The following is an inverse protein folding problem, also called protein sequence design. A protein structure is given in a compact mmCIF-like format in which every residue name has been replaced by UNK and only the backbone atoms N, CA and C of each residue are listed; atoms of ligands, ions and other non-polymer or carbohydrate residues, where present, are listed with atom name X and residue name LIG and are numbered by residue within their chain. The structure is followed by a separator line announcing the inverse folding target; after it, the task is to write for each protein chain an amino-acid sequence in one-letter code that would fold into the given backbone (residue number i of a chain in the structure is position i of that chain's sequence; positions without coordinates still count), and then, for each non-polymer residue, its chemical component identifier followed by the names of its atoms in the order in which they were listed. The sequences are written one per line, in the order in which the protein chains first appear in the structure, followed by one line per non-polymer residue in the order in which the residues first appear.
data_IF_249896941386
#
_entry.id   IF_249896941386
#
_cell.length_a   1.000
_cell.length_b   1.000
_cell.length_c   1.000
_cell.angle_alpha   90.00
_cell.angle_beta   90.00
_cell.angle_gamma   90.00
#
_symmetry.space_group_name_H-M   'P 1'
#
loop_
_entity.id
_entity.type
_entity.pdbx_description
1 polymer ?
#
# COMPACT_ATOMS: atom_id res chain seq x y z
N UNK A 1 -19.19 87.05 -13.51
CA UNK A 1 -20.25 86.79 -14.48
C UNK A 1 -20.12 85.45 -14.66
N UNK A 2 -21.22 84.59 -14.34
CA UNK A 2 -21.15 82.98 -14.05
C UNK A 2 -20.26 82.32 -15.50
N UNK A 3 -20.11 81.47 -15.51
CA UNK A 3 -19.96 80.14 -16.31
C UNK A 3 -19.47 79.01 -15.38
N UNK A 4 -19.33 77.61 -14.96
CA UNK A 4 -20.66 76.99 -15.23
C UNK A 4 -20.47 76.07 -16.11
N UNK A 5 -20.58 75.03 -16.02
CA UNK A 5 -20.08 74.10 -17.47
C UNK A 5 -18.62 73.28 -17.71
N UNK A 6 -17.81 72.44 -16.41
CA UNK A 6 -17.12 71.76 -17.00
C UNK A 6 -16.56 70.77 -16.14
N UNK A 7 -17.90 69.78 -15.54
CA UNK A 7 -17.41 68.64 -14.86
C UNK A 7 -18.37 67.21 -14.76
N UNK A 8 -19.35 67.29 -15.89
CA UNK A 8 -20.10 66.18 -16.29
C UNK A 8 -19.66 65.20 -17.94
N UNK A 9 -18.18 65.09 -18.62
CA UNK A 9 -17.53 64.65 -19.33
C UNK A 9 -16.85 63.32 -19.06
N UNK A 10 -16.79 62.90 -17.68
CA UNK A 10 -15.61 61.64 -17.39
C UNK A 10 -16.22 60.84 -16.76
N UNK A 11 -17.66 60.44 -16.72
CA UNK A 11 -18.41 58.85 -16.15
C UNK A 11 -19.07 58.43 -17.41
N UNK A 12 -18.10 57.98 -18.41
CA UNK A 12 -18.84 57.15 -19.41
C UNK A 12 -17.14 56.50 -19.99
N UNK A 13 -17.07 55.65 -19.25
CA UNK A 13 -15.74 54.80 -19.85
C UNK A 13 -15.31 53.91 -18.86
N UNK A 14 -16.13 53.38 -17.81
CA UNK A 14 -16.18 51.97 -16.98
C UNK A 14 -16.98 51.34 -17.11
N UNK A 15 -16.86 50.15 -18.40
CA UNK A 15 -17.90 49.35 -18.72
C UNK A 15 -18.06 49.03 -20.33
N UNK A 16 -17.10 47.93 -20.60
CA UNK A 16 -17.30 46.69 -20.03
C UNK A 16 -15.51 45.59 -19.92
N UNK A 17 -15.62 45.61 -19.00
CA UNK A 17 -14.11 44.71 -18.57
C UNK A 17 -14.15 43.18 -17.99
N UNK A 18 -15.63 43.17 -17.54
CA UNK A 18 -16.33 41.66 -17.15
C UNK A 18 -16.68 40.53 -18.41
N UNK A 19 -16.24 41.10 -19.19
CA UNK A 19 -16.90 40.27 -20.44
C UNK A 19 -16.09 39.08 -20.84
N UNK A 20 -15.07 38.79 -19.91
CA UNK A 20 -14.54 37.40 -20.29
C UNK A 20 -15.03 36.40 -19.60
N UNK A 21 -15.99 35.60 -19.70
CA UNK A 21 -16.00 34.17 -18.98
C UNK A 21 -14.71 33.20 -19.63
N UNK A 22 -13.83 33.89 -19.14
CA UNK A 22 -13.07 32.23 -19.13
C UNK A 22 -13.82 31.15 -18.98
N UNK A 23 -13.84 30.29 -20.02
CA UNK A 23 -14.43 28.85 -20.12
C UNK A 23 -14.21 28.11 -18.69
N UNK A 24 -15.03 27.40 -17.76
CA UNK A 24 -14.34 27.39 -16.74
C UNK A 24 -13.54 26.01 -17.15
N UNK A 25 -12.25 26.05 -16.57
CA UNK A 25 -10.94 25.24 -16.71
C UNK A 25 -12.02 23.86 -17.33
N UNK A 26 -11.40 22.83 -18.11
CA UNK A 26 -11.67 21.76 -18.38
C UNK A 26 -11.71 20.78 -17.10
N UNK A 27 -12.63 19.96 -16.71
CA UNK A 27 -12.94 19.15 -15.71
C UNK A 27 -11.45 18.54 -15.77
N UNK A 28 -10.22 18.35 -15.22
CA UNK A 28 -9.21 17.40 -15.25
C UNK A 28 -9.99 15.99 -15.34
N UNK A 29 -9.06 15.41 -16.13
CA UNK A 29 -9.39 13.98 -16.99
C UNK A 29 -9.62 13.09 -15.77
N UNK A 30 -10.63 12.38 -15.15
CA UNK A 30 -10.84 11.56 -14.28
C UNK A 30 -10.03 10.14 -14.28
N UNK A 31 -9.31 9.86 -13.20
CA UNK A 31 -8.56 9.01 -13.10
C UNK A 31 -8.97 7.57 -12.92
N UNK A 32 -9.37 6.49 -14.08
CA UNK A 32 -9.29 5.32 -14.67
C UNK A 32 -8.60 4.48 -13.55
N UNK A 33 -8.99 4.38 -12.09
CA UNK A 33 -8.58 3.41 -11.02
C UNK A 33 -8.19 2.26 -11.50
N UNK A 34 -9.30 1.86 -12.35
CA UNK A 34 -9.30 0.15 -13.36
C UNK A 34 -8.02 -0.24 -13.61
N UNK A 35 -7.90 0.71 -14.84
CA UNK A 35 -6.59 0.75 -15.71
C UNK A 35 -5.09 0.83 -14.79
N UNK A 36 -5.30 2.26 -13.90
CA UNK A 36 -4.21 2.32 -13.72
C UNK A 36 -3.38 0.78 -12.36
N UNK A 37 -4.53 0.21 -12.07
CA UNK A 37 -4.45 -0.89 -11.22
C UNK A 37 -3.61 -1.87 -11.69
N UNK A 38 -4.61 -1.56 -12.98
CA UNK A 38 -4.00 -3.10 -14.11
C UNK A 38 -2.80 -2.98 -14.51
N UNK A 39 -2.48 -1.80 -15.07
CA UNK A 39 -0.99 -1.12 -15.00
C UNK A 39 0.40 -1.61 -13.78
N UNK A 40 -0.07 -1.16 -12.94
CA UNK A 40 1.09 -1.22 -11.76
C UNK A 40 0.98 -2.67 -11.03
N UNK A 41 -0.02 -3.44 -11.77
CA UNK A 41 -0.20 -4.86 -11.03
C UNK A 41 1.03 -5.25 -12.09
N UNK A 42 0.91 -5.25 -13.29
CA UNK A 42 1.70 -5.67 -14.94
C UNK A 42 3.23 -5.26 -14.50
N UNK A 43 3.58 -3.91 -13.52
CA UNK A 43 4.86 -3.80 -13.38
C UNK A 43 5.24 -4.19 -12.18
N UNK A 44 4.67 -4.54 -11.03
CA UNK A 44 4.69 -5.14 -9.83
C UNK A 44 5.13 -6.62 -9.73
N UNK A 45 4.33 -7.31 -10.52
CA UNK A 45 4.59 -8.80 -10.73
C UNK A 45 5.82 -8.95 -11.10
N UNK A 46 6.52 -9.03 -12.27
CA UNK A 46 8.14 -9.33 -11.78
C UNK A 46 9.27 -8.45 -11.02
N UNK A 47 8.76 -8.06 -10.47
CA UNK A 47 9.73 -7.52 -9.20
C UNK A 47 9.12 -8.38 -8.03
N UNK A 48 8.05 -8.58 -7.17
CA UNK A 48 7.56 -9.36 -6.51
C UNK A 48 7.63 -10.63 -6.43
N UNK A 49 8.07 -11.09 -7.65
CA UNK A 49 8.23 -12.87 -7.89
C UNK A 49 9.53 -12.82 -7.39
N UNK A 50 9.36 -14.45 -6.73
CA UNK A 50 10.90 -14.87 -6.24
C UNK A 50 11.56 -14.89 -4.71
N UNK A 51 12.50 -15.19 -3.95
CA UNK A 51 12.46 -15.00 -2.85
C UNK A 51 13.18 -13.67 -1.73
N UNK A 52 12.89 -13.38 -0.97
CA UNK A 52 13.00 -12.62 -0.13
C UNK A 52 13.22 -12.68 1.07
N UNK A 53 14.49 -12.51 1.26
CA UNK A 53 14.52 -12.19 2.79
C UNK A 53 14.08 -10.85 3.84
N UNK A 54 13.13 -11.09 4.57
CA UNK A 54 12.89 -10.27 5.83
C UNK A 54 14.20 -9.81 6.41
N UNK A 55 15.00 -8.61 5.89
CA UNK A 55 16.33 -8.47 6.44
C UNK A 55 16.31 -7.63 7.26
N UNK A 56 14.93 -6.92 7.91
CA UNK A 56 14.50 -6.22 8.73
C UNK A 56 13.36 -6.05 9.13
N UNK A 57 12.85 -6.23 9.90
CA UNK A 57 11.13 -6.20 11.02
C UNK A 57 11.45 -5.20 12.15
N UNK A 58 11.04 -3.88 11.67
CA UNK A 58 10.70 -3.20 12.83
C UNK A 58 9.40 -3.11 13.74
N UNK A 59 9.17 -3.81 14.83
CA UNK A 59 8.49 -3.44 15.64
C UNK A 59 8.51 -2.60 16.51
N UNK A 60 7.31 -1.82 16.50
CA UNK A 60 6.63 -0.60 17.64
C UNK A 60 5.98 -1.46 18.21
N UNK A 61 6.37 -0.64 20.23
CA UNK A 61 5.89 -1.42 21.38
C UNK A 61 4.19 -0.69 21.75
N UNK A 62 3.01 -1.37 21.24
CA UNK A 62 1.89 -0.80 21.95
C UNK A 62 1.94 -1.55 23.34
N UNK A 63 1.35 0.33 24.08
CA UNK A 63 0.85 -0.04 25.22
C UNK A 63 -0.58 -1.02 25.84
N UNK A 64 -0.27 -1.94 26.48
CA UNK A 64 -0.96 -2.81 27.20
C UNK A 64 -1.65 -3.70 25.73
N UNK A 65 -1.11 -3.97 24.38
CA UNK A 65 -1.08 -5.27 24.02
C UNK A 65 -0.73 -6.60 24.07
N UNK A 66 -2.10 -7.23 24.62
CA UNK A 66 -1.83 -8.64 24.81
C UNK A 66 -0.99 -9.16 24.37
N UNK A 67 -1.13 -9.53 22.44
CA UNK A 67 -0.29 -10.55 21.57
C UNK A 67 1.08 -10.00 21.43
N UNK A 68 1.59 -9.01 21.92
CA UNK A 68 2.97 -8.16 22.28
C UNK A 68 3.86 -8.88 23.04
N UNK A 69 2.93 -8.92 23.84
CA UNK A 69 3.51 -9.42 25.85
C UNK A 69 3.43 -10.91 25.23
N UNK A 70 2.31 -11.44 24.31
CA UNK A 70 2.86 -12.94 24.21
C UNK A 70 4.05 -13.45 23.60
N UNK A 71 4.49 -12.56 22.70
CA UNK A 71 5.26 -12.62 21.73
C UNK A 71 6.55 -12.31 22.32
N UNK A 72 6.38 -11.59 23.82
CA UNK A 72 7.68 -11.39 24.25
C UNK A 72 8.62 -9.41 24.03
N UNK A 73 7.57 -9.26 23.48
CA UNK A 73 8.06 -7.78 23.06
C UNK A 73 7.48 -6.82 23.65
N UNK A 74 8.34 -6.33 24.96
CA UNK A 74 8.47 -5.18 25.55
C UNK A 74 8.44 -4.30 25.21
N UNK A 75 9.11 -3.68 24.27
CA UNK A 75 9.84 -1.90 23.89
C UNK A 75 10.21 -2.29 21.98
N UNK A 76 10.31 -1.15 21.65
CA UNK A 76 10.57 -1.00 20.19
C UNK A 76 11.57 -1.83 19.90
N UNK A 77 11.26 -2.31 18.72
CA UNK A 77 12.32 -4.50 18.45
C UNK A 77 12.81 -4.51 17.23
N UNK A 78 13.50 -4.71 16.74
CA UNK A 78 14.33 -5.17 15.31
C UNK A 78 14.75 -6.15 15.59
N UNK A 79 14.19 -7.05 14.52
CA UNK A 79 14.42 -8.37 14.05
C UNK A 79 15.46 -8.17 12.99
N UNK A 80 16.25 -9.19 12.75
CA UNK A 80 17.64 -8.82 11.82
C UNK A 80 17.48 -10.27 11.10
N UNK A 81 17.37 -10.97 9.85
CA UNK A 81 17.58 -11.55 9.26
C UNK A 81 16.24 -12.83 9.39
N UNK A 82 14.69 -12.30 9.82
CA UNK A 82 13.54 -12.95 10.30
C UNK A 82 13.52 -13.93 9.94
N UNK A 83 12.92 -13.94 8.44
CA UNK A 83 12.24 -15.23 7.46
C UNK A 83 12.68 -14.43 6.17
N UNK A 84 12.48 -15.84 5.54
CA UNK A 84 12.23 -15.72 4.11
C UNK A 84 11.13 -16.04 3.46
N UNK A 85 10.82 -15.06 2.39
CA UNK A 85 9.70 -14.77 1.77
C UNK A 85 9.48 -15.58 0.19
N UNK A 86 8.84 -16.75 -0.12
CA UNK A 86 9.20 -17.07 -1.49
C UNK A 86 7.26 -16.58 -2.17
N UNK A 87 7.53 -16.13 -3.23
CA UNK A 87 6.18 -15.54 -3.67
C UNK A 87 6.28 -15.65 -5.49
N UNK A 88 4.93 -16.25 -6.08
CA UNK A 88 4.60 -16.43 -7.35
C UNK A 88 3.25 -16.11 -7.58
N UNK A 89 3.14 -15.83 -8.63
CA UNK A 89 1.65 -15.30 -9.06
C UNK A 89 0.62 -16.48 -8.86
N UNK A 90 -0.14 -16.24 -8.49
CA UNK A 90 -1.34 -17.25 -7.71
C UNK A 90 -1.83 -17.98 -8.84
N UNK A 91 -2.25 -19.38 -8.89
CA UNK A 91 -2.33 -20.14 -9.73
C UNK A 91 -3.90 -20.17 -9.82
N UNK A 92 -4.37 -20.23 -8.40
CA UNK A 92 -5.83 -20.18 -7.99
C UNK A 92 -6.48 -18.80 -7.88
N UNK A 93 -7.10 -18.39 -8.27
CA UNK A 93 -7.40 -17.16 -7.91
C UNK A 93 -8.58 -16.80 -6.85
N UNK A 94 -8.91 -16.01 -5.68
CA UNK A 94 -9.95 -16.10 -4.57
C UNK A 94 -11.23 -15.51 -5.04
N UNK A 95 -11.03 -14.84 -6.21
CA UNK A 95 -12.10 -14.03 -7.24
C UNK A 95 -12.53 -14.69 -8.15
N UNK A 96 -13.88 -15.10 -8.59
CA UNK A 96 -14.53 -15.56 -9.83
C UNK A 96 -15.04 -14.58 -10.68
N UNK A 97 -15.41 -14.52 -11.36
CA UNK A 97 -14.09 -14.28 -12.59
C UNK A 97 -12.80 -13.28 -11.63
N UNK A 98 -11.57 -13.54 -11.87
CA UNK A 98 -10.20 -12.92 -11.61
C UNK A 98 -10.41 -11.64 -12.03
N UNK A 99 -10.41 -10.85 -11.37
CA UNK A 99 -10.25 -9.16 -12.03
C UNK A 99 -8.38 -8.97 -11.95
N UNK A 100 -8.30 -8.18 -13.24
CA UNK A 100 -6.96 -8.21 -13.40
C UNK A 100 -6.27 -6.54 -12.65
N UNK A 101 -7.48 -6.04 -12.36
CA UNK A 101 -6.84 -4.66 -10.92
C UNK A 101 -6.49 -5.27 -9.75
N UNK A 102 -6.09 -6.35 -9.46
CA UNK A 102 -5.88 -7.39 -8.65
C UNK A 102 -4.77 -8.20 -8.75
N UNK A 103 -3.33 -8.04 -8.09
CA UNK A 103 -2.20 -8.47 -7.96
C UNK A 103 -2.39 -9.87 -7.11
N UNK A 104 -2.67 -10.75 -7.19
CA UNK A 104 -3.00 -12.37 -6.18
C UNK A 104 -1.00 -12.77 -6.89
N UNK A 105 -0.73 -13.30 -5.60
CA UNK A 105 0.14 -14.09 -5.59
C UNK A 105 0.26 -15.17 -4.30
N UNK A 106 0.99 -16.26 -4.72
CA UNK A 106 0.87 -17.42 -3.12
C UNK A 106 2.10 -17.35 -3.21
N UNK A 107 2.23 -18.35 -1.85
CA UNK A 107 3.76 -18.85 -1.26
C UNK A 107 4.37 -19.07 -0.14
N UNK A 108 5.52 -18.66 0.36
CA UNK A 108 5.85 -19.33 1.41
C UNK A 108 6.70 -18.89 2.31
N UNK A 109 6.22 -18.41 3.30
CA UNK A 109 6.87 -17.78 3.88
C UNK A 109 7.70 -18.79 5.25
N UNK A 110 9.14 -18.88 4.93
CA UNK A 110 9.76 -19.43 5.64
C UNK A 110 10.57 -19.16 7.07
N UNK A 111 10.13 -19.38 8.51
CA UNK A 111 10.27 -18.87 9.57
C UNK A 111 11.26 -20.22 10.35
N UNK A 112 12.03 -20.20 11.25
CA UNK A 112 13.04 -21.48 12.15
C UNK A 112 12.68 -22.77 11.88
N UNK A 113 12.32 -22.70 9.70
CA UNK A 113 13.18 -23.79 9.76
C UNK A 113 11.65 -24.61 8.83
N UNK A 114 10.37 -24.07 9.41
CA UNK A 114 9.29 -24.38 9.45
C UNK A 114 8.72 -23.51 7.96
N UNK A 115 7.24 -24.25 7.23
CA UNK A 115 7.33 -23.12 5.96
C UNK A 115 5.47 -23.40 6.40
N UNK A 116 5.26 -21.75 6.23
CA UNK A 116 3.39 -21.36 6.47
C UNK A 116 3.60 -20.75 5.06
N UNK A 117 2.28 -21.29 4.50
CA UNK A 117 1.75 -21.06 3.08
C UNK A 117 1.03 -19.77 3.27
N UNK A 118 1.34 -19.09 2.40
CA UNK A 118 0.74 -17.54 2.26
C UNK A 118 -0.01 -17.11 0.83
N UNK A 119 -0.43 -16.03 1.22
CA UNK A 119 -1.47 -15.39 -0.03
C UNK A 119 -1.62 -14.01 -0.27
N UNK A 120 -1.19 -13.64 -1.08
CA UNK A 120 -1.40 -11.67 -0.67
C UNK A 120 -2.53 -11.14 -2.22
N UNK A 121 -3.29 -10.47 -1.63
CA UNK A 121 -3.87 -9.99 -2.56
C UNK A 121 -3.54 -8.21 -2.98
N UNK A 122 -3.30 -7.74 -3.95
CA UNK A 122 -2.90 -6.84 -4.01
C UNK A 122 -3.66 -5.63 -4.66
N UNK A 123 -3.92 -4.11 -3.72
CA UNK A 123 -4.86 -3.54 -4.28
C UNK A 123 -3.97 -1.75 -4.59
N UNK A 124 -4.27 -1.26 -5.57
CA UNK A 124 -3.73 0.04 -5.85
C UNK A 124 -4.65 1.10 -5.11
N UNK A 125 -3.52 1.58 -4.25
CA UNK A 125 -4.16 2.89 -3.68
C UNK A 125 -4.41 3.73 -4.13
N UNK A 126 -5.39 4.88 -3.60
CA UNK A 126 -5.64 5.80 -3.91
C UNK A 126 -4.74 7.26 -4.56
N UNK A 127 -4.00 7.12 -3.85
CA UNK A 127 -3.11 8.08 -3.98
C UNK A 127 -2.30 7.99 -4.78
N UNK A 128 -1.41 6.90 -5.18
CA UNK A 128 -0.70 6.19 -5.75
C UNK A 128 -1.47 6.39 -7.23
N UNK A 129 -2.78 6.04 -7.60
CA UNK A 129 -3.44 6.25 -8.70
C UNK A 129 -4.18 7.34 -9.22
N UNK A 130 -3.69 8.35 -8.62
CA UNK A 130 -3.62 9.86 -9.06
C UNK A 130 -2.52 10.75 -8.59
N UNK A 131 -1.08 10.73 -8.20
CA UNK A 131 -0.63 11.04 -8.29
C UNK A 131 0.93 10.69 -8.30
N UNK A 132 0.67 9.23 -8.67
CA UNK A 132 1.91 8.20 -8.64
C UNK A 132 3.15 8.52 -7.43
N UNK A 133 2.80 9.05 -6.01
CA UNK A 133 3.18 8.80 -4.86
C UNK A 133 2.69 8.30 -3.45
N UNK A 134 3.69 8.38 -2.85
CA UNK A 134 3.12 7.33 -1.85
C UNK A 134 3.27 5.80 -2.08
N UNK A 135 2.73 4.85 -1.17
CA UNK A 135 2.63 3.52 -1.19
C UNK A 135 1.59 2.65 -2.33
N UNK A 136 2.18 2.16 -2.99
CA UNK A 136 1.60 1.89 -4.61
C UNK A 136 0.19 1.19 -4.33
N UNK A 137 0.48 -0.09 -3.36
CA UNK A 137 -0.52 -1.28 -2.98
C UNK A 137 -0.21 -1.42 -1.31
N UNK A 138 -1.94 -1.57 -1.25
CA UNK A 138 -2.58 -2.54 0.06
C UNK A 138 -2.75 -3.80 -0.11
N UNK A 139 -2.48 -4.54 0.74
CA UNK A 139 -2.77 -6.16 0.64
C UNK A 139 -2.55 -6.60 1.94
N UNK A 140 -3.00 -7.61 2.27
CA UNK A 140 -3.02 -8.75 3.64
C UNK A 140 -2.32 -9.55 3.69
N UNK A 141 -1.34 -9.88 4.49
CA UNK A 141 -0.36 -11.32 4.12
C UNK A 141 -1.38 -12.84 4.80
N UNK A 142 -2.53 -13.18 4.12
CA UNK A 142 -3.27 -14.42 4.80
C UNK A 142 -2.68 -15.82 4.59
N UNK A 143 -2.77 -16.66 5.58
CA UNK A 143 -2.15 -17.93 5.02
C UNK A 143 -3.16 -18.95 4.35
N UNK A 144 -2.59 -19.64 3.43
CA UNK A 144 -2.93 -20.19 2.00
C UNK A 144 -3.64 -21.49 2.52
N UNK A 145 -4.33 -21.52 3.83
CA UNK A 145 -4.86 -22.72 3.86
C UNK A 145 -6.68 -22.93 4.12
N UNK A 146 -7.11 -23.92 4.56
CA UNK A 146 -8.95 -24.43 4.45
C UNK A 146 -8.92 -23.62 5.83
N UNK A 147 -9.79 -22.72 6.17
CA UNK A 147 -10.64 -22.58 7.24
C UNK A 147 -10.51 -23.62 8.53
N UNK A 148 -10.31 -23.73 9.37
CA UNK A 148 -10.44 -24.59 10.80
C UNK A 148 -9.32 -26.10 10.35
N UNK A 149 -8.87 -25.78 9.81
CA UNK A 149 -7.46 -26.29 9.59
C UNK A 149 -6.17 -26.53 10.69
N UNK A 150 -6.91 -26.90 12.24
CA UNK A 150 -6.12 -26.95 13.08
C UNK A 150 -5.39 -25.84 14.14
N UNK A 151 -5.65 -25.90 15.81
CA UNK A 151 -5.26 -24.55 16.33
C UNK A 151 -3.59 -24.08 15.84
N UNK A 152 -3.17 -22.77 15.69
CA UNK A 152 -1.74 -22.75 15.33
C UNK A 152 -0.90 -23.29 16.28
N UNK A 153 0.19 -23.60 15.93
CA UNK A 153 1.66 -24.08 16.30
C UNK A 153 2.01 -22.78 17.30
N UNK A 154 2.40 -22.64 18.50
CA UNK A 154 4.05 -21.98 18.67
C UNK A 154 4.19 -20.94 17.65
N UNK A 155 5.02 -21.24 16.77
CA UNK A 155 5.50 -20.24 15.77
C UNK A 155 4.37 -19.81 14.61
N UNK A 156 3.97 -20.19 14.50
CA UNK A 156 2.38 -19.55 13.79
C UNK A 156 1.53 -18.96 14.82
N UNK A 157 1.65 -19.03 16.01
CA UNK A 157 0.82 -17.73 17.21
C UNK A 157 1.91 -16.95 17.32
N UNK A 158 3.21 -17.06 17.52
CA UNK A 158 4.41 -16.21 17.35
C UNK A 158 3.97 -15.11 16.52
N UNK A 159 4.33 -15.53 15.10
CA UNK A 159 3.82 -14.52 13.65
C UNK A 159 2.61 -14.09 13.64
N UNK A 160 1.73 -14.75 14.34
CA UNK A 160 -0.37 -13.65 14.51
C UNK A 160 0.16 -12.97 15.36
N UNK A 161 1.08 -12.83 16.61
CA UNK A 161 0.93 -11.89 17.73
C UNK A 161 2.02 -11.11 17.74
N UNK A 162 3.26 -11.23 16.95
CA UNK A 162 3.73 -10.28 15.95
C UNK A 162 3.15 -9.40 14.73
N UNK A 163 1.58 -9.81 14.26
CA UNK A 163 1.38 -8.99 13.00
C UNK A 163 1.70 -9.42 11.86
N UNK A 164 3.01 -10.25 11.48
CA UNK A 164 3.45 -10.34 10.35
C UNK A 164 2.37 -10.95 9.54
N UNK A 165 1.40 -12.40 10.16
CA UNK A 165 0.23 -13.13 9.05
C UNK A 165 -1.08 -12.88 9.83
N UNK A 166 -1.72 -12.39 9.07
CA UNK A 166 -2.98 -12.04 9.26
C UNK A 166 -3.04 -10.52 9.40
N UNK A 167 -2.50 -9.38 8.49
CA UNK A 167 -2.32 -8.09 9.27
C UNK A 167 -1.93 -7.42 7.56
N UNK A 168 -2.62 -6.42 7.38
CA UNK A 168 -2.35 -5.29 6.57
C UNK A 168 -1.68 -4.78 6.03
N UNK A 169 -0.66 -4.46 5.29
CA UNK A 169 0.60 -3.64 4.76
C UNK A 169 0.51 -2.63 3.59
N UNK A 170 1.01 -1.73 3.48
CA UNK A 170 1.05 -0.84 2.84
C UNK A 170 2.61 -1.52 1.61
N UNK A 171 3.09 -1.63 0.71
CA UNK A 171 3.71 -1.94 -0.26
C UNK A 171 4.23 -0.69 -0.95
N UNK A 172 5.17 -0.68 -0.19
CA UNK A 172 6.79 0.28 -0.90
C UNK A 172 7.28 0.22 -1.72
N UNK A 173 8.06 0.28 -2.84
CA UNK A 173 8.92 -0.04 -4.29
C UNK A 173 9.42 0.70 -4.68
N UNK A 174 10.83 0.93 -4.74
CA UNK A 174 11.65 1.96 -5.95
C UNK A 174 11.75 1.06 -6.95
N UNK A 175 11.07 1.61 -7.95
CA UNK A 175 11.70 0.75 -9.30
C UNK A 175 13.52 0.59 -9.36
N UNK A 176 13.76 -0.09 -10.31
CA UNK A 176 15.43 -0.70 -10.18
C UNK A 176 16.06 -0.93 -8.97
N UNK A 177 15.13 -1.02 -7.90
CA UNK A 177 15.83 -1.44 -6.82
C UNK A 177 15.73 -2.88 -5.92
N UNK A 178 16.47 -3.71 -5.80
CA UNK A 178 16.59 -4.91 -5.42
C UNK A 178 16.00 -5.44 -3.75
N UNK A 179 15.28 -3.87 -3.62
CA UNK A 179 14.93 -4.00 -2.43
C UNK A 179 13.53 -3.77 -2.19
N UNK A 180 12.43 -4.17 -1.32
CA UNK A 180 11.14 -3.75 -1.25
C UNK A 180 10.83 -3.75 0.27
N UNK A 181 9.88 -3.10 0.59
CA UNK A 181 9.05 -2.04 2.12
C UNK A 181 7.86 -2.83 2.22
N UNK A 182 7.67 -3.04 3.16
CA UNK A 182 6.44 -3.29 3.79
C UNK A 182 6.05 -2.82 4.96
N UNK A 183 4.73 -1.38 4.84
CA UNK A 183 4.86 -0.79 6.02
C UNK A 183 3.34 -1.24 6.56
N UNK A 184 3.32 -1.16 7.86
CA UNK A 184 2.64 -2.09 8.72
C UNK A 184 1.20 -1.03 9.08
N UNK A 185 0.06 -1.88 8.92
CA UNK A 185 -1.38 -0.59 9.25
C UNK A 185 -1.86 -1.22 10.69
N UNK A 186 -0.80 -2.05 11.29
CA UNK A 186 -2.08 -2.59 12.73
C UNK A 186 -0.59 -3.00 13.10
N UNK A 187 -1.34 -3.87 14.64
CA UNK A 187 -0.41 -4.98 15.62
C UNK A 187 0.85 -5.02 16.00
N UNK A 188 1.39 -3.69 15.59
CA UNK A 188 3.26 -2.80 15.80
C UNK A 188 3.92 -3.36 14.60
N UNK A 189 3.70 -4.20 13.78
CA UNK A 189 4.37 -3.79 12.57
C UNK A 189 4.60 -2.61 11.89
N UNK A 190 5.70 -2.09 12.17
CA UNK A 190 5.59 -0.60 11.89
C UNK A 190 6.47 -0.58 9.95
N UNK A 191 7.30 -1.37 9.68
CA UNK A 191 8.11 -1.33 8.60
C UNK A 191 8.93 -2.79 8.74
N UNK A 192 8.64 -3.73 7.15
CA UNK A 192 9.61 -4.79 6.66
C UNK A 192 10.16 -4.66 5.37
N UNK A 193 11.68 -4.38 5.55
CA UNK A 193 12.69 -4.12 4.92
C UNK A 193 13.06 -5.39 4.48
N UNK A 194 12.52 -5.69 2.80
CA UNK A 194 12.91 -7.20 2.25
C UNK A 194 14.57 -6.78 1.07
N UNK A 195 15.24 -7.72 1.30
CA UNK A 195 16.58 -7.92 0.38
C UNK A 195 15.96 -9.42 -0.47
N UNK A 196 16.20 -8.86 -2.29
CA UNK A 196 16.22 -10.25 -2.68
C UNK A 196 17.39 -10.97 -2.56
N UNK A 197 17.23 -12.59 -2.57
CA UNK A 197 18.38 -13.66 -2.59
C UNK A 197 18.61 -13.99 -3.84
#
# INVERSE_FOLDING_TARGET
MKNRYSRWLLLLALGPLFGQCSKAPEPAPRTDYRQEGITLMQQLKPQLTGTWDLHRVAITRLRNDASQMQAGITKDTVFQYFAALTLAPAVASRSTPRDPQYGEFEGALQYKGKVFPVYICLRITSDYAQTHQGPQALFALDLNRVLGSYPPDADERFLLDLGILQSYFYLENTPGQPGMVWRGLGKGVNRIEFQKR
#
